data_IF_757089969273
#
_entry.id   IF_757089969273
#
_cell.length_a   1.000
_cell.length_b   1.000
_cell.length_c   1.000
_cell.angle_alpha   90.00
_cell.angle_beta   90.00
_cell.angle_gamma   90.00
#
_symmetry.space_group_name_H-M   'P 1'
#
loop_
_entity.id
_entity.type
_entity.pdbx_description
1 polymer ?
2 non-polymer ?
3 non-polymer ?
4 water ?
#
# COMPACT_ATOMS: atom_id res chain seq x y z
N UNK A 1 21.71 -22.23 -14.87
CA UNK A 1 20.49 -21.55 -14.49
C UNK A 1 19.26 -22.34 -14.90
N UNK A 2 18.31 -22.40 -13.96
CA UNK A 2 17.06 -23.09 -14.15
C UNK A 2 16.00 -22.24 -14.83
N UNK A 3 15.09 -22.89 -15.55
CA UNK A 3 13.96 -22.22 -16.18
C UNK A 3 12.72 -23.06 -15.89
N UNK A 4 11.90 -22.60 -14.95
CA UNK A 4 10.66 -23.26 -14.58
C UNK A 4 9.44 -22.65 -15.26
N UNK A 5 8.69 -23.47 -15.99
CA UNK A 5 7.47 -23.00 -16.62
C UNK A 5 6.30 -23.35 -15.73
N UNK A 6 5.37 -22.40 -15.67
CA UNK A 6 4.14 -22.54 -14.93
C UNK A 6 3.04 -22.01 -15.81
N UNK A 7 1.83 -22.55 -15.74
CA UNK A 7 0.71 -22.02 -16.52
C UNK A 7 0.33 -20.64 -15.99
N UNK A 8 0.24 -20.55 -14.65
CA UNK A 8 -0.05 -19.32 -13.96
C UNK A 8 1.03 -19.04 -12.90
N UNK A 9 1.54 -17.80 -13.01
CA UNK A 9 2.51 -17.27 -12.08
C UNK A 9 1.96 -15.99 -11.42
N UNK A 10 2.15 -15.90 -10.11
CA UNK A 10 1.70 -14.78 -9.31
C UNK A 10 2.92 -14.11 -8.69
N UNK A 11 3.01 -12.79 -8.81
CA UNK A 11 4.08 -12.02 -8.22
C UNK A 11 3.62 -11.31 -6.98
N UNK A 12 4.10 -11.70 -5.80
CA UNK A 12 3.77 -10.99 -4.58
C UNK A 12 3.02 -11.86 -3.59
N UNK A 13 3.45 -11.69 -2.33
CA UNK A 13 2.84 -12.41 -1.23
C UNK A 13 2.12 -11.49 -0.24
N UNK A 14 1.45 -10.46 -0.72
CA UNK A 14 0.59 -9.63 0.11
C UNK A 14 -0.84 -10.19 0.02
N UNK A 15 -1.91 -9.56 0.54
CA UNK A 15 -3.28 -10.09 0.48
C UNK A 15 -3.81 -10.34 -0.93
N UNK A 16 -3.42 -9.52 -1.90
CA UNK A 16 -3.86 -9.73 -3.28
C UNK A 16 -3.23 -10.97 -3.90
N UNK A 17 -1.92 -11.19 -3.69
CA UNK A 17 -1.23 -12.36 -4.22
C UNK A 17 -1.71 -13.66 -3.57
N UNK A 18 -1.90 -13.68 -2.25
CA UNK A 18 -2.40 -14.87 -1.58
C UNK A 18 -3.85 -15.20 -1.92
N UNK A 19 -4.74 -14.21 -2.09
CA UNK A 19 -6.12 -14.50 -2.46
C UNK A 19 -6.19 -15.00 -3.89
N UNK A 20 -5.37 -14.43 -4.80
CA UNK A 20 -5.33 -14.90 -6.17
C UNK A 20 -4.81 -16.34 -6.21
N UNK A 21 -3.92 -16.67 -5.28
CA UNK A 21 -3.40 -18.02 -5.17
C UNK A 21 -4.48 -18.98 -4.70
N UNK A 22 -5.30 -18.66 -3.65
CA UNK A 22 -6.30 -19.63 -3.22
C UNK A 22 -7.38 -19.77 -4.29
N UNK A 23 -7.79 -18.71 -5.01
CA UNK A 23 -8.77 -18.84 -6.08
C UNK A 23 -8.23 -19.59 -7.28
N UNK A 24 -6.95 -19.40 -7.62
CA UNK A 24 -6.34 -20.14 -8.72
C UNK A 24 -6.17 -21.61 -8.38
N UNK A 25 -5.79 -21.94 -7.15
CA UNK A 25 -5.60 -23.32 -6.75
C UNK A 25 -6.94 -24.06 -6.73
N UNK A 26 -7.99 -23.40 -6.23
CA UNK A 26 -9.31 -24.02 -6.23
C UNK A 26 -9.97 -24.04 -7.61
N UNK A 27 -9.31 -23.46 -8.62
CA UNK A 27 -9.78 -23.57 -10.00
C UNK A 27 -8.98 -24.65 -10.73
N UNK A 28 -8.16 -25.38 -9.96
CA UNK A 28 -7.25 -26.43 -10.41
C UNK A 28 -6.19 -25.94 -11.40
N UNK A 29 -5.70 -24.70 -11.21
CA UNK A 29 -4.71 -24.10 -12.09
C UNK A 29 -3.27 -24.32 -11.65
N UNK A 30 -3.10 -24.86 -10.44
CA UNK A 30 -1.82 -25.16 -9.83
C UNK A 30 -0.88 -23.96 -9.85
N UNK A 31 -1.20 -22.86 -9.16
CA UNK A 31 -0.43 -21.62 -9.21
C UNK A 31 0.95 -21.73 -8.58
N UNK A 32 1.87 -20.97 -9.15
CA UNK A 32 3.19 -20.81 -8.53
C UNK A 32 3.23 -19.34 -8.11
N UNK A 33 3.62 -19.04 -6.87
CA UNK A 33 3.66 -17.68 -6.36
C UNK A 33 5.08 -17.36 -5.97
N UNK A 34 5.60 -16.20 -6.42
CA UNK A 34 6.92 -15.74 -6.03
C UNK A 34 6.72 -14.70 -4.93
N UNK A 35 7.32 -14.89 -3.75
CA UNK A 35 7.06 -14.00 -2.63
C UNK A 35 7.56 -12.57 -2.67
N UNK A 36 8.67 -12.32 -3.38
CA UNK A 36 9.38 -11.06 -3.32
C UNK A 36 10.22 -11.00 -2.05
N UNK A 37 10.93 -9.89 -1.80
CA UNK A 37 11.75 -9.75 -0.60
C UNK A 37 10.95 -9.60 0.67
N UNK A 38 9.81 -8.91 0.60
CA UNK A 38 8.97 -8.69 1.78
C UNK A 38 7.87 -9.74 1.80
N UNK A 39 8.20 -10.85 2.46
CA UNK A 39 7.33 -12.01 2.52
C UNK A 39 6.18 -11.70 3.48
N UNK A 40 4.99 -11.57 2.87
CA UNK A 40 3.79 -11.21 3.60
C UNK A 40 3.32 -9.77 3.32
N UNK A 41 4.08 -8.97 2.56
CA UNK A 41 3.66 -7.63 2.17
C UNK A 41 3.69 -6.60 3.27
N UNK A 42 3.10 -5.42 2.97
CA UNK A 42 3.05 -4.27 3.86
C UNK A 42 2.35 -4.43 5.20
N UNK A 43 1.44 -5.39 5.30
CA UNK A 43 0.71 -5.67 6.52
C UNK A 43 1.61 -6.22 7.63
N UNK A 44 2.75 -6.84 7.28
CA UNK A 44 3.69 -7.31 8.27
C UNK A 44 4.40 -6.15 8.97
N UNK A 45 4.25 -4.91 8.49
CA UNK A 45 4.88 -3.76 9.12
C UNK A 45 3.92 -3.00 10.04
N UNK A 46 2.72 -3.54 10.30
CA UNK A 46 1.75 -2.88 11.17
C UNK A 46 1.39 -3.76 12.37
N UNK A 47 0.77 -3.14 13.38
CA UNK A 47 0.34 -3.88 14.55
C UNK A 47 -1.13 -4.22 14.43
N UNK A 48 -2.11 -3.62 15.13
CA UNK A 48 -3.50 -4.04 15.05
C UNK A 48 -4.30 -3.62 13.82
N UNK A 49 -5.02 -4.63 13.29
CA UNK A 49 -5.92 -4.45 12.16
C UNK A 49 -7.34 -4.70 12.64
N UNK A 50 -8.21 -3.68 12.62
CA UNK A 50 -9.61 -3.92 12.96
C UNK A 50 -10.63 -3.46 11.92
N UNK A 51 -10.21 -3.58 10.66
CA UNK A 51 -11.08 -3.30 9.53
C UNK A 51 -10.99 -4.41 8.49
N UNK A 52 -10.49 -5.59 8.88
CA UNK A 52 -10.57 -6.76 8.03
C UNK A 52 -11.90 -7.38 8.45
N UNK A 53 -12.93 -7.37 7.59
CA UNK A 53 -14.30 -7.72 7.97
C UNK A 53 -14.46 -9.17 8.40
N UNK A 54 -15.13 -9.32 9.54
CA UNK A 54 -15.33 -10.63 10.11
C UNK A 54 -14.28 -10.97 11.15
N UNK A 55 -13.38 -10.04 11.46
CA UNK A 55 -12.38 -10.26 12.50
C UNK A 55 -12.43 -9.11 13.48
N UNK A 56 -13.47 -9.02 14.34
CA UNK A 56 -13.68 -7.89 15.23
C UNK A 56 -12.60 -7.62 16.27
N UNK A 57 -12.00 -8.71 16.76
CA UNK A 57 -11.01 -8.63 17.81
C UNK A 57 -9.74 -9.42 17.54
N UNK A 58 -8.69 -8.94 18.23
CA UNK A 58 -7.36 -9.55 18.29
C UNK A 58 -6.60 -9.86 17.01
N UNK A 59 -6.81 -9.09 15.93
CA UNK A 59 -6.05 -9.33 14.71
C UNK A 59 -4.95 -8.30 14.55
N UNK A 60 -3.81 -8.84 14.12
CA UNK A 60 -2.65 -8.03 13.75
C UNK A 60 -2.27 -8.38 12.32
N UNK A 61 -1.59 -7.45 11.63
CA UNK A 61 -1.15 -7.65 10.26
C UNK A 61 -0.33 -8.93 10.06
N UNK A 62 0.70 -9.24 10.89
CA UNK A 62 1.41 -10.52 10.87
C UNK A 62 0.52 -11.75 10.97
N UNK A 63 -0.50 -11.76 11.85
CA UNK A 63 -1.38 -12.91 11.96
C UNK A 63 -2.28 -13.15 10.76
N UNK A 64 -2.73 -12.07 10.11
CA UNK A 64 -3.58 -12.20 8.93
C UNK A 64 -2.80 -12.86 7.81
N UNK A 65 -1.55 -12.40 7.63
CA UNK A 65 -0.72 -12.90 6.56
C UNK A 65 -0.25 -14.33 6.77
N UNK A 66 -0.13 -14.77 8.03
CA UNK A 66 0.25 -16.15 8.38
C UNK A 66 -0.93 -17.04 8.03
N UNK A 67 -2.15 -16.56 8.29
CA UNK A 67 -3.36 -17.29 7.94
C UNK A 67 -3.57 -17.42 6.45
N UNK A 68 -3.24 -16.35 5.70
CA UNK A 68 -3.35 -16.37 4.24
C UNK A 68 -2.32 -17.29 3.60
N UNK A 69 -1.12 -17.36 4.20
CA UNK A 69 -0.08 -18.27 3.76
C UNK A 69 -0.51 -19.71 3.98
N UNK A 70 -1.10 -20.02 5.16
CA UNK A 70 -1.65 -21.33 5.47
C UNK A 70 -2.74 -21.73 4.51
N UNK A 71 -3.59 -20.76 4.15
CA UNK A 71 -4.69 -20.98 3.24
C UNK A 71 -4.17 -21.36 1.85
N UNK A 72 -3.15 -20.65 1.35
CA UNK A 72 -2.62 -20.91 0.02
C UNK A 72 -1.90 -22.26 -0.09
N UNK A 73 -1.13 -22.61 0.96
CA UNK A 73 -0.40 -23.87 1.00
C UNK A 73 -1.33 -25.05 1.25
N UNK A 74 -2.49 -24.84 1.89
CA UNK A 74 -3.47 -25.90 2.09
C UNK A 74 -3.95 -26.45 0.74
N UNK A 75 -4.05 -25.56 -0.26
CA UNK A 75 -4.49 -25.93 -1.60
C UNK A 75 -3.35 -26.14 -2.59
N UNK A 76 -2.19 -26.44 -2.00
CA UNK A 76 -0.95 -26.78 -2.69
C UNK A 76 -0.37 -25.80 -3.71
N UNK A 77 -0.43 -24.52 -3.36
CA UNK A 77 0.21 -23.46 -4.14
C UNK A 77 1.71 -23.66 -3.93
N UNK A 78 2.46 -23.64 -5.04
CA UNK A 78 3.89 -23.76 -4.97
C UNK A 78 4.41 -22.37 -4.65
N UNK A 79 4.99 -22.20 -3.47
CA UNK A 79 5.51 -20.91 -3.05
C UNK A 79 7.03 -20.91 -3.11
N UNK A 80 7.53 -19.94 -3.88
CA UNK A 80 8.95 -19.77 -4.14
C UNK A 80 9.43 -18.46 -3.56
N UNK A 81 10.48 -18.56 -2.74
CA UNK A 81 11.10 -17.37 -2.18
C UNK A 81 12.14 -16.85 -3.18
N UNK A 82 11.74 -15.80 -3.91
CA UNK A 82 12.59 -15.13 -4.88
C UNK A 82 12.04 -13.73 -5.18
N UNK A 83 12.76 -12.88 -5.92
CA UNK A 83 12.31 -11.54 -6.26
C UNK A 83 12.69 -11.32 -7.73
N UNK A 84 11.78 -10.73 -8.52
CA UNK A 84 12.02 -10.53 -9.95
C UNK A 84 12.71 -9.20 -10.24
N UNK A 85 13.79 -9.27 -11.02
CA UNK A 85 14.58 -8.10 -11.40
C UNK A 85 14.50 -7.68 -12.88
N UNK A 86 13.97 -8.54 -13.75
CA UNK A 86 13.85 -8.23 -15.16
C UNK A 86 12.68 -9.01 -15.73
N UNK A 87 11.99 -8.43 -16.71
CA UNK A 87 10.79 -9.03 -17.27
C UNK A 87 10.77 -8.87 -18.79
N UNK A 88 10.20 -9.86 -19.48
CA UNK A 88 9.98 -9.75 -20.91
C UNK A 88 8.59 -10.32 -21.19
N UNK A 89 7.71 -9.34 -21.33
CA UNK A 89 6.29 -9.53 -21.52
C UNK A 89 5.84 -9.37 -22.96
N UNK A 90 6.81 -9.16 -23.86
CA UNK A 90 6.49 -8.96 -25.27
C UNK A 90 6.63 -10.19 -26.14
N UNK A 91 7.11 -11.29 -25.54
CA UNK A 91 7.18 -12.57 -26.21
C UNK A 91 6.43 -13.63 -25.41
N UNK A 92 5.96 -14.68 -26.06
CA UNK A 92 5.18 -15.72 -25.39
C UNK A 92 5.95 -17.03 -25.36
N UNK A 93 6.06 -17.76 -24.22
CA UNK A 93 5.56 -17.36 -22.91
C UNK A 93 6.29 -16.17 -22.31
N UNK A 94 5.70 -15.53 -21.31
CA UNK A 94 6.33 -14.43 -20.61
C UNK A 94 7.56 -14.92 -19.87
N UNK A 95 8.69 -14.20 -19.93
CA UNK A 95 9.89 -14.63 -19.22
C UNK A 95 10.19 -13.62 -18.12
N UNK A 96 10.51 -14.15 -16.95
CA UNK A 96 10.78 -13.34 -15.78
C UNK A 96 12.05 -13.86 -15.13
N UNK A 97 12.96 -12.94 -14.82
CA UNK A 97 14.22 -13.33 -14.27
C UNK A 97 14.37 -12.91 -12.84
N UNK A 98 14.64 -13.91 -12.02
CA UNK A 98 14.87 -13.73 -10.61
C UNK A 98 16.33 -13.97 -10.25
N UNK A 99 16.60 -13.98 -8.95
CA UNK A 99 17.95 -14.21 -8.47
C UNK A 99 18.27 -15.70 -8.44
N UNK A 100 17.22 -16.51 -8.26
CA UNK A 100 17.32 -17.94 -8.13
C UNK A 100 16.88 -18.69 -9.39
N UNK A 101 16.71 -18.01 -10.53
CA UNK A 101 16.35 -18.68 -11.77
C UNK A 101 15.48 -17.85 -12.71
N UNK A 102 15.11 -18.49 -13.80
CA UNK A 102 14.25 -17.92 -14.81
C UNK A 102 12.91 -18.63 -14.71
N UNK A 103 11.85 -17.88 -14.97
CA UNK A 103 10.50 -18.39 -14.87
C UNK A 103 9.81 -17.99 -16.15
N UNK A 104 8.99 -18.89 -16.70
CA UNK A 104 8.14 -18.55 -17.83
C UNK A 104 6.71 -18.90 -17.46
N UNK A 105 5.74 -18.26 -18.09
CA UNK A 105 4.34 -18.54 -17.81
C UNK A 105 3.38 -18.12 -18.92
N UNK A 106 2.18 -18.71 -18.90
CA UNK A 106 1.17 -18.41 -19.91
C UNK A 106 0.26 -17.25 -19.52
N UNK A 107 0.09 -17.06 -18.21
CA UNK A 107 -0.67 -15.96 -17.64
C UNK A 107 0.06 -15.46 -16.41
N UNK A 108 0.04 -14.13 -16.23
CA UNK A 108 0.74 -13.51 -15.13
C UNK A 108 -0.16 -12.62 -14.31
N UNK A 109 -0.09 -12.70 -12.98
CA UNK A 109 -0.82 -11.80 -12.10
C UNK A 109 0.27 -11.06 -11.34
N UNK A 110 0.23 -9.72 -11.44
CA UNK A 110 1.18 -8.82 -10.80
C UNK A 110 0.51 -8.23 -9.56
N UNK A 111 1.07 -8.51 -8.40
CA UNK A 111 0.54 -8.02 -7.14
C UNK A 111 1.70 -7.56 -6.27
N UNK A 112 2.52 -6.67 -6.85
CA UNK A 112 3.75 -6.23 -6.22
C UNK A 112 3.66 -5.02 -5.28
N UNK A 113 2.45 -4.48 -5.07
CA UNK A 113 2.21 -3.46 -4.07
C UNK A 113 2.75 -2.07 -4.37
N UNK A 114 2.50 -1.22 -3.35
CA UNK A 114 2.91 0.19 -3.35
C UNK A 114 3.27 0.66 -1.92
N UNK A 115 4.55 0.43 -1.60
CA UNK A 115 5.10 0.68 -0.28
C UNK A 115 5.19 2.12 0.20
N UNK A 116 4.82 2.34 1.46
CA UNK A 116 4.89 3.67 2.06
C UNK A 116 6.30 4.10 2.47
N UNK A 117 6.63 5.35 2.18
CA UNK A 117 7.92 5.92 2.57
C UNK A 117 7.80 6.58 3.95
N UNK A 118 8.91 6.60 4.67
CA UNK A 118 8.98 7.24 5.97
C UNK A 118 9.99 8.37 5.93
N UNK A 119 10.13 9.10 7.03
CA UNK A 119 11.05 10.23 7.10
C UNK A 119 12.51 9.84 7.35
N UNK A 120 12.75 8.66 7.93
CA UNK A 120 14.09 8.16 8.19
C UNK A 120 14.65 8.56 9.55
N UNK A 121 13.85 9.18 10.40
CA UNK A 121 14.28 9.61 11.74
C UNK A 121 14.31 8.43 12.70
N UNK A 122 15.29 8.34 13.61
CA UNK A 122 15.34 7.28 14.63
C UNK A 122 14.18 7.30 15.62
N UNK A 123 13.71 8.51 16.01
CA UNK A 123 12.57 8.68 16.91
C UNK A 123 11.24 8.25 16.28
N UNK A 124 11.09 8.46 14.97
CA UNK A 124 9.94 7.98 14.21
C UNK A 124 9.92 6.46 14.11
N UNK A 125 11.12 5.89 13.87
CA UNK A 125 11.34 4.46 13.75
C UNK A 125 11.02 3.78 15.07
N UNK A 126 11.35 4.47 16.16
CA UNK A 126 11.09 4.03 17.53
C UNK A 126 9.61 3.87 17.85
N UNK A 127 8.77 4.77 17.35
CA UNK A 127 7.35 4.74 17.62
C UNK A 127 6.42 4.16 16.55
N UNK A 128 6.95 3.42 15.56
CA UNK A 128 6.12 2.79 14.53
C UNK A 128 5.21 1.74 15.15
N UNK A 129 3.92 1.75 14.79
CA UNK A 129 2.96 0.80 15.36
C UNK A 129 2.51 1.17 16.77
N UNK A 130 3.09 2.21 17.38
CA UNK A 130 2.70 2.68 18.70
C UNK A 130 2.56 4.20 18.66
N UNK A 131 1.87 4.72 17.64
CA UNK A 131 1.68 6.16 17.52
C UNK A 131 2.10 6.75 16.19
N UNK A 132 3.09 6.16 15.49
CA UNK A 132 3.47 6.65 14.15
C UNK A 132 2.89 5.64 13.17
N UNK A 133 2.21 6.18 12.16
CA UNK A 133 1.53 5.37 11.15
C UNK A 133 1.61 6.00 9.78
N UNK A 134 1.35 5.17 8.76
CA UNK A 134 1.34 5.65 7.40
C UNK A 134 -0.02 5.48 6.71
N UNK A 135 -1.04 4.98 7.41
CA UNK A 135 -2.37 4.80 6.83
C UNK A 135 -3.46 5.38 7.75
N UNK A 136 -4.00 6.54 7.36
CA UNK A 136 -5.04 7.19 8.14
C UNK A 136 -6.38 6.47 8.09
N UNK A 137 -6.78 5.88 6.95
CA UNK A 137 -8.05 5.16 6.84
C UNK A 137 -8.10 3.98 7.81
N UNK A 138 -6.98 3.28 7.95
CA UNK A 138 -6.86 2.13 8.82
C UNK A 138 -6.79 2.48 10.30
N UNK A 139 -5.89 3.41 10.61
CA UNK A 139 -5.56 3.71 12.00
C UNK A 139 -6.15 4.96 12.61
N UNK A 140 -6.85 5.76 11.81
CA UNK A 140 -7.42 7.01 12.26
C UNK A 140 -8.42 6.90 13.40
N UNK A 141 -9.23 5.83 13.44
CA UNK A 141 -10.24 5.64 14.49
C UNK A 141 -9.72 5.41 15.90
N UNK A 142 -8.45 5.00 16.02
CA UNK A 142 -7.80 4.81 17.32
C UNK A 142 -7.53 6.16 17.99
N UNK A 143 -7.52 7.24 17.22
CA UNK A 143 -7.24 8.58 17.74
C UNK A 143 -8.46 9.48 17.74
N UNK A 144 -9.62 8.86 17.92
CA UNK A 144 -10.91 9.53 17.94
C UNK A 144 -10.98 10.49 19.14
N UNK A 145 -11.34 11.76 18.85
CA UNK A 145 -11.43 12.85 19.81
C UNK A 145 -10.09 13.22 20.44
N UNK A 146 -8.99 12.97 19.70
CA UNK A 146 -7.66 13.28 20.19
C UNK A 146 -6.91 14.19 19.22
N UNK A 147 -5.71 14.67 19.55
CA UNK A 147 -4.97 15.54 18.64
C UNK A 147 -4.06 14.68 17.78
N UNK A 148 -4.03 14.98 16.49
CA UNK A 148 -3.28 14.21 15.54
C UNK A 148 -2.48 15.14 14.65
N UNK A 149 -1.35 14.63 14.14
CA UNK A 149 -0.52 15.38 13.22
C UNK A 149 -0.32 14.55 11.97
N UNK A 150 -0.35 15.23 10.84
CA UNK A 150 -0.09 14.63 9.53
C UNK A 150 1.09 15.38 8.92
N UNK A 151 2.07 14.72 8.30
CA UNK A 151 3.13 15.44 7.63
C UNK A 151 3.22 15.11 6.14
N UNK A 152 3.21 16.16 5.31
CA UNK A 152 3.28 16.02 3.87
C UNK A 152 2.68 17.22 3.14
N UNK A 153 2.92 17.28 1.82
CA UNK A 153 2.48 18.41 1.03
C UNK A 153 1.72 18.08 -0.23
N UNK A 154 1.72 16.83 -0.68
CA UNK A 154 1.00 16.44 -1.89
C UNK A 154 -0.46 16.07 -1.62
N UNK A 155 -1.02 15.30 -2.55
CA UNK A 155 -2.40 14.83 -2.45
C UNK A 155 -2.72 13.95 -1.26
N UNK A 156 -1.87 12.95 -0.99
CA UNK A 156 -2.11 12.00 0.10
C UNK A 156 -2.25 12.72 1.42
N UNK A 157 -1.32 13.62 1.77
CA UNK A 157 -1.36 14.33 3.03
C UNK A 157 -2.58 15.21 3.25
N UNK A 158 -3.04 15.96 2.22
CA UNK A 158 -4.23 16.79 2.36
C UNK A 158 -5.48 15.90 2.50
N UNK A 159 -5.52 14.74 1.82
CA UNK A 159 -6.60 13.77 1.91
C UNK A 159 -6.64 13.12 3.27
N UNK A 160 -5.48 12.75 3.82
CA UNK A 160 -5.36 12.14 5.13
C UNK A 160 -5.78 13.13 6.21
N UNK A 161 -5.41 14.40 6.06
CA UNK A 161 -5.76 15.43 7.00
C UNK A 161 -7.26 15.67 7.01
N UNK A 162 -7.84 15.77 5.80
CA UNK A 162 -9.27 15.96 5.57
C UNK A 162 -10.09 14.80 6.13
N UNK A 163 -9.65 13.56 5.91
CA UNK A 163 -10.33 12.38 6.41
C UNK A 163 -10.24 12.31 7.93
N UNK A 164 -9.10 12.70 8.49
CA UNK A 164 -8.85 12.61 9.92
C UNK A 164 -9.57 13.68 10.71
N UNK A 165 -9.92 14.83 10.10
CA UNK A 165 -10.62 15.89 10.83
C UNK A 165 -12.05 15.57 11.23
N UNK A 166 -12.61 14.49 10.68
CA UNK A 166 -13.92 14.00 11.08
C UNK A 166 -13.82 13.04 12.25
N UNK A 167 -12.61 12.60 12.62
CA UNK A 167 -12.42 11.60 13.67
C UNK A 167 -11.77 12.21 14.91
N UNK A 168 -10.69 12.96 14.66
CA UNK A 168 -9.89 13.63 15.68
C UNK A 168 -10.44 14.98 16.11
N UNK A 169 -10.10 15.37 17.34
CA UNK A 169 -10.52 16.66 17.86
C UNK A 169 -9.87 17.79 17.06
N UNK A 170 -8.63 17.57 16.60
CA UNK A 170 -7.93 18.51 15.74
C UNK A 170 -6.76 17.85 15.01
N UNK A 171 -6.51 18.37 13.81
CA UNK A 171 -5.47 17.86 12.94
C UNK A 171 -4.42 18.95 12.68
N UNK A 172 -3.16 18.61 12.90
CA UNK A 172 -2.05 19.52 12.68
C UNK A 172 -1.28 19.11 11.42
N UNK A 173 -1.49 19.83 10.29
CA UNK A 173 -0.82 19.52 9.03
C UNK A 173 0.53 20.24 8.93
N UNK A 174 1.59 19.44 8.85
CA UNK A 174 2.97 19.92 8.88
C UNK A 174 3.58 19.79 7.50
N UNK A 175 4.20 20.87 7.03
CA UNK A 175 4.83 20.86 5.71
C UNK A 175 6.04 21.79 5.62
N UNK A 176 7.06 21.32 4.87
CA UNK A 176 8.32 22.03 4.64
C UNK A 176 8.15 23.34 3.89
N UNK A 177 7.34 23.28 2.83
CA UNK A 177 7.04 24.43 1.99
C UNK A 177 5.95 25.30 2.63
N UNK A 178 5.72 26.48 2.05
CA UNK A 178 4.66 27.36 2.50
C UNK A 178 3.39 27.16 1.67
N UNK A 179 3.29 26.01 1.00
CA UNK A 179 2.14 25.70 0.16
C UNK A 179 2.05 24.23 -0.20
N UNK A 180 0.80 23.82 -0.27
CA UNK A 180 0.47 22.45 -0.62
C UNK A 180 0.31 22.30 -2.13
N UNK A 181 0.80 21.16 -2.58
CA UNK A 181 0.77 20.79 -3.98
C UNK A 181 -0.20 19.62 -4.18
N UNK A 182 -1.44 19.91 -3.83
CA UNK A 182 -2.53 18.96 -3.99
C UNK A 182 -3.57 19.49 -4.98
N UNK A 183 -4.55 18.64 -5.31
CA UNK A 183 -5.66 19.01 -6.21
C UNK A 183 -6.44 20.21 -5.71
N UNK A 184 -6.96 20.99 -6.66
CA UNK A 184 -7.74 22.19 -6.38
C UNK A 184 -8.95 22.00 -5.46
N UNK A 185 -9.65 20.86 -5.60
CA UNK A 185 -10.81 20.58 -4.77
C UNK A 185 -10.38 20.19 -3.36
N UNK A 186 -9.22 19.53 -3.22
CA UNK A 186 -8.67 19.17 -1.93
C UNK A 186 -8.24 20.39 -1.13
N UNK A 187 -7.58 21.36 -1.79
CA UNK A 187 -7.10 22.57 -1.16
C UNK A 187 -8.23 23.52 -0.74
N UNK A 188 -9.33 23.51 -1.52
CA UNK A 188 -10.51 24.30 -1.20
C UNK A 188 -11.14 23.82 0.11
N UNK A 189 -11.35 22.49 0.19
CA UNK A 189 -11.94 21.89 1.37
C UNK A 189 -11.01 22.00 2.58
N UNK A 190 -9.69 21.96 2.31
CA UNK A 190 -8.67 22.13 3.35
C UNK A 190 -8.79 23.51 3.96
N UNK A 191 -8.79 24.55 3.12
CA UNK A 191 -8.88 25.90 3.63
C UNK A 191 -10.19 26.17 4.33
N UNK A 192 -11.27 25.46 3.99
CA UNK A 192 -12.53 25.60 4.71
C UNK A 192 -12.41 25.01 6.10
N UNK A 193 -11.75 23.85 6.24
CA UNK A 193 -11.55 23.26 7.55
C UNK A 193 -10.51 24.00 8.39
N UNK A 194 -9.61 24.76 7.75
CA UNK A 194 -8.65 25.58 8.47
C UNK A 194 -9.37 26.80 9.05
N UNK A 195 -10.17 27.47 8.21
CA UNK A 195 -10.91 28.66 8.60
C UNK A 195 -12.10 28.33 9.50
N UNK A 196 -13.09 27.59 9.02
CA UNK A 196 -14.24 27.25 9.85
C UNK A 196 -14.10 25.91 10.60
N UNK A 197 -12.91 25.55 11.10
CA UNK A 197 -12.85 24.30 11.85
C UNK A 197 -11.53 23.78 12.41
N UNK A 198 -11.54 22.47 12.19
CA UNK A 198 -10.62 21.48 12.70
C UNK A 198 -9.15 21.35 12.32
N UNK A 199 -8.71 21.91 11.19
CA UNK A 199 -7.33 21.71 10.78
C UNK A 199 -6.45 22.92 11.03
N UNK A 200 -5.39 22.70 11.82
CA UNK A 200 -4.39 23.72 12.08
C UNK A 200 -3.15 23.49 11.21
N UNK A 201 -2.81 24.54 10.47
CA UNK A 201 -1.69 24.53 9.54
C UNK A 201 -0.34 24.95 10.11
N UNK A 202 0.71 24.19 9.75
CA UNK A 202 2.07 24.44 10.20
C UNK A 202 3.04 24.37 9.02
N UNK A 203 2.86 25.30 8.08
CA UNK A 203 3.76 25.42 6.95
C UNK A 203 5.14 25.94 7.36
N UNK A 204 6.15 25.68 6.51
CA UNK A 204 7.56 26.03 6.77
C UNK A 204 8.17 25.44 8.04
N UNK A 205 7.77 24.21 8.34
CA UNK A 205 8.30 23.46 9.47
C UNK A 205 8.79 22.09 9.03
N UNK A 206 9.83 21.59 9.69
CA UNK A 206 10.29 20.23 9.44
C UNK A 206 10.26 19.51 10.77
N UNK A 207 9.95 18.21 10.73
CA UNK A 207 9.94 17.42 11.95
C UNK A 207 11.36 17.02 12.35
N UNK A 208 11.67 17.42 13.58
CA UNK A 208 12.93 17.11 14.23
C UNK A 208 12.89 15.86 15.06
N UNK A 209 11.83 15.71 15.85
CA UNK A 209 11.75 14.60 16.78
C UNK A 209 10.34 14.24 17.17
N UNK A 210 10.12 12.94 17.33
CA UNK A 210 8.86 12.39 17.78
C UNK A 210 9.14 11.98 19.21
N UNK A 211 8.49 12.64 20.16
CA UNK A 211 8.65 12.26 21.56
C UNK A 211 7.45 11.46 22.01
N UNK A 212 7.63 10.70 23.10
CA UNK A 212 6.57 9.88 23.65
C UNK A 212 7.00 9.14 24.90
N UNK A 213 6.09 8.36 25.47
CA UNK A 213 6.36 7.57 26.66
C UNK A 213 6.40 6.06 26.38
N UNK A 214 6.16 5.24 27.39
CA UNK A 214 6.14 3.78 27.26
C UNK A 214 5.01 3.30 26.36
N UNK A 215 3.82 3.89 26.48
CA UNK A 215 2.67 3.52 25.65
C UNK A 215 2.69 4.05 24.23
N UNK A 216 3.41 5.16 23.97
CA UNK A 216 3.49 5.71 22.62
C UNK A 216 3.66 7.22 22.56
N UNK A 217 3.49 7.75 21.35
CA UNK A 217 3.67 9.17 21.01
C UNK A 217 2.89 10.12 21.91
N UNK A 218 3.54 11.21 22.30
CA UNK A 218 2.91 12.25 23.12
C UNK A 218 3.18 13.63 22.56
N UNK A 219 4.11 13.74 21.60
CA UNK A 219 4.46 15.03 21.04
C UNK A 219 5.36 14.97 19.82
N UNK A 220 5.59 16.16 19.27
CA UNK A 220 6.35 16.35 18.03
C UNK A 220 7.09 17.68 18.12
N UNK A 221 8.36 17.73 17.71
CA UNK A 221 9.13 18.98 17.72
C UNK A 221 9.34 19.41 16.29
N UNK A 222 9.01 20.66 15.98
CA UNK A 222 9.22 21.21 14.65
C UNK A 222 10.29 22.29 14.71
N UNK A 223 10.84 22.71 13.55
CA UNK A 223 11.83 23.76 13.51
C UNK A 223 11.69 24.58 12.23
N UNK A 224 12.37 25.73 12.23
CA UNK A 224 12.47 26.67 11.10
C UNK A 224 11.19 27.41 10.74
N UNK A 225 11.37 28.50 10.01
CA UNK A 225 10.29 29.18 9.32
C UNK A 225 10.94 29.76 8.04
N UNK A 226 10.25 30.54 7.21
CA UNK A 226 10.90 31.18 6.06
C UNK A 226 11.84 32.20 6.72
N UNK A 227 13.13 31.82 6.77
CA UNK A 227 14.23 32.54 7.40
C UNK A 227 14.07 32.84 8.91
N UNK A 228 14.44 31.81 9.68
CA UNK A 228 14.57 31.78 11.15
C UNK A 228 14.53 30.34 11.68
N UNK A 229 14.90 30.20 12.96
CA UNK A 229 14.93 28.93 13.67
C UNK A 229 14.19 29.10 15.01
N UNK A 230 12.86 28.97 14.91
CA UNK A 230 11.95 29.14 16.04
C UNK A 230 11.71 27.96 16.96
N UNK A 231 11.72 26.73 16.41
CA UNK A 231 11.43 25.47 17.09
C UNK A 231 10.15 25.40 17.94
N UNK A 232 9.13 24.81 17.31
CA UNK A 232 7.84 24.56 17.93
C UNK A 232 7.76 23.23 18.65
N UNK A 233 6.76 23.08 19.50
CA UNK A 233 6.47 21.82 20.16
C UNK A 233 4.96 21.62 20.18
N UNK A 234 4.50 20.45 19.73
CA UNK A 234 3.09 20.11 19.64
C UNK A 234 2.77 18.91 20.50
N UNK A 235 1.66 18.97 21.26
CA UNK A 235 1.20 17.83 22.04
C UNK A 235 0.28 17.04 21.13
N UNK A 236 0.61 15.79 20.83
CA UNK A 236 -0.14 15.03 19.85
C UNK A 236 -0.17 13.55 20.21
N UNK A 237 -1.25 12.83 19.95
CA UNK A 237 -1.32 11.40 20.24
C UNK A 237 -0.91 10.48 19.09
N UNK A 238 -0.98 10.99 17.87
CA UNK A 238 -0.63 10.22 16.69
C UNK A 238 -0.04 11.09 15.59
N UNK A 239 0.83 10.44 14.82
CA UNK A 239 1.51 11.05 13.70
C UNK A 239 1.25 10.18 12.48
N UNK A 240 0.88 10.83 11.39
CA UNK A 240 0.61 10.15 10.14
C UNK A 240 1.57 10.71 9.11
N UNK A 241 2.62 9.95 8.79
CA UNK A 241 3.56 10.40 7.77
C UNK A 241 2.99 10.05 6.40
N UNK A 242 2.59 11.13 5.73
CA UNK A 242 1.94 11.04 4.44
C UNK A 242 2.76 11.69 3.33
N UNK A 243 3.96 11.16 3.12
CA UNK A 243 4.85 11.71 2.11
C UNK A 243 4.88 10.89 0.82
N UNK A 244 4.00 9.91 0.66
CA UNK A 244 3.92 9.15 -0.57
C UNK A 244 4.24 7.67 -0.50
N UNK A 245 3.75 7.01 -1.55
CA UNK A 245 3.91 5.57 -1.78
C UNK A 245 4.74 5.32 -3.00
N UNK A 246 5.31 4.13 -3.06
CA UNK A 246 6.17 3.74 -4.15
C UNK A 246 5.66 2.45 -4.76
N UNK A 247 4.79 2.49 -5.80
CA UNK A 247 4.37 1.33 -6.56
C UNK A 247 5.58 0.61 -7.12
N UNK A 248 5.68 -0.69 -6.85
CA UNK A 248 6.80 -1.48 -7.30
C UNK A 248 6.62 -1.92 -8.74
N UNK A 249 6.87 -0.96 -9.64
CA UNK A 249 6.64 -1.16 -11.05
C UNK A 249 7.80 -0.78 -11.98
N UNK A 250 9.00 -0.46 -11.46
CA UNK A 250 10.13 -0.07 -12.28
C UNK A 250 10.51 -1.12 -13.32
N UNK A 251 10.35 -2.38 -12.92
CA UNK A 251 10.58 -3.57 -13.74
C UNK A 251 9.62 -3.70 -14.92
N UNK A 252 8.51 -2.95 -14.88
CA UNK A 252 7.49 -3.00 -15.94
C UNK A 252 7.49 -1.77 -16.83
N UNK A 253 8.39 -0.81 -16.60
CA UNK A 253 8.43 0.40 -17.41
C UNK A 253 8.82 0.12 -18.85
N UNK A 254 8.06 0.67 -19.78
CA UNK A 254 8.24 0.40 -21.20
C UNK A 254 7.59 -0.91 -21.63
N UNK A 255 7.02 -1.69 -20.71
CA UNK A 255 6.38 -2.96 -21.05
C UNK A 255 4.88 -2.85 -20.87
N UNK A 256 4.44 -2.13 -19.83
CA UNK A 256 3.04 -1.96 -19.49
C UNK A 256 2.63 -0.51 -19.40
N UNK A 257 1.35 -0.19 -19.67
CA UNK A 257 0.87 1.17 -19.44
C UNK A 257 0.76 1.41 -17.94
N UNK A 258 1.46 2.47 -17.54
CA UNK A 258 1.51 2.95 -16.18
C UNK A 258 0.94 4.36 -16.11
N UNK A 259 0.47 4.74 -14.93
CA UNK A 259 -0.13 6.04 -14.71
C UNK A 259 0.35 6.43 -13.33
N UNK A 260 1.33 7.33 -13.35
CA UNK A 260 2.08 7.75 -12.17
C UNK A 260 2.68 6.57 -11.42
N UNK A 261 3.17 5.62 -12.21
CA UNK A 261 3.83 4.43 -11.70
C UNK A 261 2.85 3.32 -11.40
N UNK A 262 1.54 3.58 -11.39
CA UNK A 262 0.56 2.54 -11.10
C UNK A 262 0.16 1.82 -12.38
N UNK A 263 0.04 0.50 -12.31
CA UNK A 263 -0.37 -0.28 -13.46
C UNK A 263 -1.82 0.00 -13.79
N UNK A 264 -2.04 0.41 -15.04
CA UNK A 264 -3.36 0.64 -15.55
C UNK A 264 -4.07 -0.66 -15.95
N UNK A 265 -5.27 -0.85 -15.40
CA UNK A 265 -6.09 -1.99 -15.76
C UNK A 265 -7.31 -1.51 -16.53
N UNK A 266 -7.95 -2.47 -17.20
CA UNK A 266 -9.11 -2.23 -18.02
C UNK A 266 -10.30 -1.73 -17.19
N UNK A 267 -10.48 -2.32 -15.99
CA UNK A 267 -11.57 -2.07 -15.06
C UNK A 267 -12.94 -2.29 -15.74
N UNK A 268 -14.03 -1.62 -15.34
CA UNK A 268 -15.31 -1.82 -15.98
C UNK A 268 -16.18 -2.89 -15.32
N UNK A 269 -17.44 -2.97 -15.80
CA UNK A 269 -18.41 -3.89 -15.23
C UNK A 269 -18.71 -5.08 -16.13
N UNK A 270 -17.91 -5.30 -17.18
CA UNK A 270 -18.17 -6.37 -18.13
C UNK A 270 -17.16 -7.50 -18.12
N UNK A 271 -16.40 -7.62 -17.02
CA UNK A 271 -15.41 -8.68 -16.89
C UNK A 271 -14.04 -8.28 -17.39
N UNK A 272 -13.05 -9.13 -17.09
CA UNK A 272 -11.66 -8.91 -17.48
C UNK A 272 -11.16 -7.55 -16.99
N UNK A 273 -11.65 -7.22 -15.79
CA UNK A 273 -11.40 -5.94 -15.17
C UNK A 273 -9.98 -5.76 -14.65
N UNK A 274 -9.22 -6.83 -14.37
CA UNK A 274 -7.86 -6.65 -13.88
C UNK A 274 -6.84 -6.73 -15.01
N UNK A 275 -7.27 -6.93 -16.26
CA UNK A 275 -6.31 -7.04 -17.34
C UNK A 275 -5.60 -5.72 -17.63
N UNK A 276 -4.27 -5.81 -17.67
CA UNK A 276 -3.39 -4.69 -18.02
C UNK A 276 -3.43 -4.43 -19.54
N UNK A 277 -2.53 -3.60 -20.05
CA UNK A 277 -2.49 -3.35 -21.49
C UNK A 277 -2.05 -4.56 -22.32
N UNK A 278 -1.44 -5.58 -21.70
CA UNK A 278 -1.04 -6.77 -22.43
C UNK A 278 -2.00 -7.90 -22.10
N UNK A 279 -2.61 -8.55 -23.11
CA UNK A 279 -3.44 -9.75 -22.97
C UNK A 279 -2.73 -10.88 -22.24
N UNK A 280 -3.31 -11.38 -21.16
CA UNK A 280 -2.65 -12.43 -20.40
C UNK A 280 -1.90 -11.93 -19.18
N UNK A 281 -1.76 -10.60 -19.03
CA UNK A 281 -1.13 -10.02 -17.85
C UNK A 281 -2.23 -9.24 -17.14
N UNK A 282 -2.37 -9.53 -15.85
CA UNK A 282 -3.39 -8.99 -14.96
C UNK A 282 -2.71 -8.36 -13.76
N UNK A 283 -3.35 -7.38 -13.13
CA UNK A 283 -2.81 -6.74 -11.93
C UNK A 283 -3.87 -6.65 -10.85
N UNK A 284 -3.41 -6.75 -9.61
CA UNK A 284 -4.26 -6.73 -8.44
C UNK A 284 -3.53 -6.05 -7.27
N UNK A 285 -4.31 -5.57 -6.31
CA UNK A 285 -3.77 -4.93 -5.11
C UNK A 285 -3.45 -3.46 -5.28
N UNK A 286 -2.62 -2.93 -4.37
CA UNK A 286 -2.23 -1.54 -4.38
C UNK A 286 -1.39 -1.09 -5.56
N UNK A 287 -0.80 -2.01 -6.33
CA UNK A 287 -0.02 -1.64 -7.50
C UNK A 287 -0.89 -1.04 -8.63
N UNK A 288 -2.19 -1.33 -8.60
CA UNK A 288 -3.15 -0.81 -9.57
C UNK A 288 -4.23 0.07 -8.95
N UNK A 289 -4.12 0.34 -7.65
CA UNK A 289 -5.10 1.13 -6.95
C UNK A 289 -4.43 2.20 -6.11
N UNK A 290 -4.52 3.45 -6.57
CA UNK A 290 -4.02 4.55 -5.78
C UNK A 290 -5.09 5.31 -5.00
N UNK A 291 -6.34 4.80 -4.97
CA UNK A 291 -7.42 5.47 -4.27
C UNK A 291 -7.85 4.83 -2.95
N UNK A 292 -8.14 3.52 -2.88
CA UNK A 292 -8.64 2.91 -1.67
C UNK A 292 -7.56 2.34 -0.76
N UNK A 293 -6.64 1.57 -1.34
CA UNK A 293 -5.48 1.04 -0.64
C UNK A 293 -5.72 0.31 0.69
N UNK A 294 -6.56 -0.72 0.64
CA UNK A 294 -6.86 -1.52 1.82
C UNK A 294 -6.54 -2.97 1.52
N UNK A 295 -6.38 -3.79 2.57
CA UNK A 295 -6.17 -5.22 2.41
C UNK A 295 -7.40 -5.91 1.84
N UNK A 296 -8.60 -5.43 2.19
CA UNK A 296 -9.82 -6.02 1.69
C UNK A 296 -10.09 -5.73 0.21
N UNK A 297 -9.74 -4.53 -0.29
CA UNK A 297 -9.85 -4.23 -1.71
C UNK A 297 -8.74 -4.95 -2.48
N UNK A 298 -7.57 -5.16 -1.86
CA UNK A 298 -6.48 -5.90 -2.50
C UNK A 298 -6.85 -7.37 -2.63
N UNK A 299 -7.46 -7.96 -1.60
CA UNK A 299 -7.94 -9.34 -1.67
C UNK A 299 -9.06 -9.47 -2.69
N UNK A 300 -9.96 -8.49 -2.79
CA UNK A 300 -11.03 -8.49 -3.78
C UNK A 300 -10.51 -8.51 -5.22
N UNK A 301 -9.55 -7.63 -5.58
CA UNK A 301 -8.97 -7.63 -6.91
C UNK A 301 -8.06 -8.84 -7.11
N UNK A 302 -7.48 -9.42 -6.04
CA UNK A 302 -6.71 -10.66 -6.11
C UNK A 302 -7.60 -11.79 -6.63
N UNK A 303 -8.80 -11.93 -6.04
CA UNK A 303 -9.82 -12.85 -6.50
C UNK A 303 -10.23 -12.62 -7.97
N UNK A 304 -10.47 -11.35 -8.35
CA UNK A 304 -10.87 -11.02 -9.71
C UNK A 304 -9.81 -11.39 -10.74
N UNK A 305 -8.54 -11.16 -10.36
CA UNK A 305 -7.40 -11.46 -11.22
C UNK A 305 -7.28 -12.94 -11.48
N UNK A 306 -7.47 -13.80 -10.46
CA UNK A 306 -7.39 -15.23 -10.65
C UNK A 306 -8.48 -15.75 -11.58
N UNK A 307 -9.70 -15.20 -11.47
CA UNK A 307 -10.81 -15.64 -12.30
C UNK A 307 -10.69 -15.09 -13.72
N UNK A 308 -10.08 -13.91 -13.87
CA UNK A 308 -9.80 -13.36 -15.19
C UNK A 308 -8.74 -14.22 -15.87
N UNK A 309 -7.68 -14.60 -15.11
CA UNK A 309 -6.62 -15.48 -15.55
C UNK A 309 -7.16 -16.85 -15.95
N UNK A 310 -8.08 -17.44 -15.18
CA UNK A 310 -8.72 -18.71 -15.51
C UNK A 310 -9.49 -18.58 -16.82
N UNK A 311 -10.29 -17.52 -16.97
CA UNK A 311 -11.07 -17.33 -18.18
C UNK A 311 -10.20 -17.10 -19.40
N UNK A 312 -9.05 -16.43 -19.24
CA UNK A 312 -8.12 -16.20 -20.32
C UNK A 312 -7.48 -17.52 -20.75
N UNK A 313 -7.01 -18.29 -19.77
CA UNK A 313 -6.35 -19.55 -20.04
C UNK A 313 -7.26 -20.56 -20.69
N UNK A 314 -8.57 -20.39 -20.53
CA UNK A 314 -9.51 -21.27 -21.17
C UNK A 314 -10.18 -20.71 -22.42
N UNK A 315 -9.57 -19.71 -23.06
CA UNK A 315 -10.03 -19.17 -24.33
C UNK A 315 -11.28 -18.30 -24.34
N UNK A 316 -11.67 -17.72 -23.20
CA UNK A 316 -12.85 -16.88 -23.12
C UNK A 316 -12.48 -15.41 -22.93
X LIG B 1 1.66 -5.68 -0.49
X LIG B 1 2.38 -4.40 -0.47
X LIG B 1 1.05 -6.23 0.74
X LIG B 1 2.64 -6.83 -1.01
X LIG B 1 3.46 -6.69 -2.18
X LIG B 1 4.23 -7.98 -2.44
X LIG B 1 4.88 -7.93 -3.72
X LIG B 1 5.28 -8.25 -1.37
X LIG B 1 5.18 -9.62 -0.96
X LIG B 1 6.57 -7.98 -2.13
X LIG B 1 7.67 -8.72 -1.60
X LIG B 1 6.22 -8.40 -3.54
X LIG B 1 7.11 -7.80 -4.58
X LIG B 1 7.45 -6.49 -4.80
X LIG B 1 8.26 -6.33 -5.81
X LIG B 1 8.48 -7.63 -6.28
X LIG B 1 9.24 -8.15 -7.34
X LIG B 1 9.95 -7.40 -8.18
X LIG B 1 9.23 -9.48 -7.52
X LIG B 1 8.47 -10.23 -6.75
X LIG B 1 7.71 -9.87 -5.73
X LIG B 1 7.77 -8.53 -5.54
X LIG B 1 -4.87 -2.04 5.19
X LIG B 1 -5.97 -2.46 5.87
X LIG B 1 -6.99 -2.76 5.30
X LIG B 1 -5.97 -2.54 7.27
X LIG B 1 -4.99 -2.07 8.06
X LIG B 1 -5.12 -2.05 9.28
X LIG B 1 -3.79 -1.56 7.32
X LIG B 1 -2.81 -1.04 8.00
X LIG B 1 -1.76 -0.51 7.32
X LIG B 1 -0.72 0.08 8.05
X LIG B 1 0.37 0.64 7.44
X LIG B 1 1.40 1.38 8.25
X LIG B 1 0.49 0.51 6.04
X LIG B 1 1.73 0.97 5.31
X LIG B 1 -0.53 -0.04 5.30
X LIG B 1 -1.67 -0.56 5.92
X LIG B 1 -2.74 -1.11 5.21
X LIG B 1 -3.84 -1.60 5.88
X LIG B 1 -2.69 -1.13 3.73
X LIG B 1 -2.27 -2.54 3.35
X LIG B 1 -0.99 -2.83 3.90
X LIG B 1 -2.10 -2.69 1.83
X LIG B 1 -3.34 -2.26 1.25
X LIG B 1 -1.96 -4.14 1.32
X LIG B 1 -0.89 -4.75 2.02
X LIG B 1 -1.69 -4.20 -0.16
X LIG B 1 -1.71 -5.54 -0.58
X LIG B 1 -0.92 -6.01 -1.88
X LIG B 1 -0.99 -7.47 -1.96
X LIG B 1 -1.40 -5.20 -3.02
X LIG B 1 0.61 -5.54 -1.68
X LIG B 1 7.44 -9.65 -1.64
X LIG B 1 10.44 -7.84 -8.95
X LIG B 1 10.00 -6.40 -8.06
X LIG B 1 -6.73 -2.99 7.70
X LIG B 1 -0.82 -3.77 3.89
X LIG B 1 -3.29 -2.25 0.29
X LIG B 1 -0.82 -5.67 1.76
X LIG C 1 4.30 12.72 -3.35
X LIG C 1 3.95 13.03 -4.76
X LIG C 1 5.64 12.17 -3.05
X LIG C 1 4.06 14.04 -2.45
X LIG C 1 4.38 14.02 -1.06
X LIG C 1 5.27 15.18 -0.65
X LIG C 1 5.59 15.25 0.73
X LIG C 1 6.66 15.13 -1.27
X LIG C 1 6.69 15.21 -2.70
X LIG C 1 7.24 16.36 -0.60
X LIG C 1 6.72 17.56 -1.17
X LIG C 1 6.69 16.16 0.82
X LIG C 1 7.70 15.76 1.83
X LIG C 1 8.68 14.82 1.66
X LIG C 1 9.42 14.59 2.71
X LIG C 1 8.93 15.50 3.64
X LIG C 1 9.31 15.77 4.96
X LIG C 1 10.35 15.19 5.55
X LIG C 1 8.60 16.69 5.64
X LIG C 1 7.63 17.32 5.01
X LIG C 1 7.20 17.21 3.76
X LIG C 1 7.90 16.23 3.13
X LIG C 1 3.21 11.69 -2.78
X LIG C 1 1.61 11.96 -2.81
X LIG C 1 1.24 12.42 -1.46
X LIG C 1 1.26 12.78 -3.99
X LIG C 1 1.06 10.44 -3.03
X LIG C 1 1.82 9.44 -3.74
X LIG C 1 1.16 8.93 -5.03
X LIG C 1 -0.09 8.29 -4.78
X LIG C 1 0.84 10.06 -6.01
X LIG C 1 1.99 10.48 -6.75
X LIG C 1 -0.24 9.44 -6.88
X LIG C 1 0.29 8.59 -7.90
X LIG C 1 -1.01 8.61 -5.84
X LIG C 1 -2.26 9.24 -5.33
X LIG C 1 -3.08 9.99 -6.15
X LIG C 1 -4.22 10.54 -5.69
X LIG C 1 -5.23 11.24 -6.68
X LIG C 1 -6.31 11.57 -6.20
X LIG C 1 -5.01 11.31 -8.00
X LIG C 1 -4.57 10.36 -4.40
X LIG C 1 -3.78 9.62 -3.55
X LIG C 1 -2.63 9.07 -4.01
X LIG C 1 7.56 18.92 -1.31
X LIG C 1 8.58 18.58 -2.33
X LIG C 1 8.11 19.16 0.04
X LIG C 1 6.54 19.89 -1.74
X LIG C 1 6.31 16.06 -2.93
X LIG C 1 10.90 14.50 5.04
X LIG C 1 10.60 15.43 6.50
X LIG C 1 2.33 9.71 -7.22
X LIG C 1 -0.44 8.18 -8.35
X LIG C 1 -4.09 11.58 -8.34
X LIG C 1 -5.79 11.43 -8.63
#
# INVERSE_FOLDING_TARGET
>A
GTTKHSKLLILGSGPAGYTAAVYAARANLQPVLITGMEKGGQLTTTTEVENWPGDPNDLTGPLLMERMHEHATKFETEIIFDHINKVDLQNRPFRLNGDNGEYTCDALIIATGASARYLGLPSEEAFKGRGVSACATSDGFFYRNQKVAVIGGGNTAVEEALYLSNIASEVHLIHRRDGFRAEKILIKRLMDKVENGNIILHTNRTLEEVTGDQMGVTGVRLRDTQNSDNIESLDVAGLFVAIGHSPNTAIFEGQLELENGYIKVQSGIHGNATQTSIPGVFAAGDVMDHIYRQAITSAGTGCMAALDAERYLDGL
>B hetero
1 FAD PA O1A O2A O5B C5B C4B O4B C3B O3B C2B O2B C1B N9A C8A N7A C5A C6A N6A N1A C2A N3A C4A N1 C2 O2 N3 C4 O4 C4X N5 C5X C6 C7 C7M C8 C8M C9 C9A N10 C10 C1' C2' O2' C3' O3' C4' O4' C5' O5' P O1P O2P O3P HO2A H61A H62A HN3 HO2' HO3' HO4'
>C hetero
1 NAP PA O1A O2A O5B C5B C4B O4B C3B O3B C2B O2B C1B N9A C8A N7A C5A C6A N6A N1A C2A N3A C4A O3 PN O1N O2N O5D C5D C4D O4D C3D O3D C2D O2D C1D N1N C2N C3N C7N O7N N7N C4N C5N C6N P2B O1X O2X O3X HO3A H61A H62A HO3N HO2N H71N H72N
#
